data_IF_190867502200
#
_entry.id   IF_190867502200
#
_cell.length_a   1.000
_cell.length_b   1.000
_cell.length_c   1.000
_cell.angle_alpha   90.00
_cell.angle_beta   90.00
_cell.angle_gamma   90.00
#
_symmetry.space_group_name_H-M   'P 1'
#
loop_
_entity.id
_entity.type
_entity.pdbx_description
1 polymer ?
#
# COMPACT_ATOMS: atom_id res chain seq x y z
N UNK A 1 -0.55 -5.64 -30.07
CA UNK A 1 -2.29 -5.19 -29.64
C UNK A 1 -3.02 -5.05 -28.25
N UNK A 2 -3.24 -3.89 -28.03
CA UNK A 2 -3.95 -3.97 -26.59
C UNK A 2 -5.12 -4.57 -26.90
N UNK A 3 -5.08 -5.52 -25.64
CA UNK A 3 -6.32 -6.56 -25.39
C UNK A 3 -7.41 -5.77 -25.46
N UNK A 4 -8.70 -6.41 -26.01
CA UNK A 4 -10.01 -5.57 -25.58
C UNK A 4 -9.95 -5.49 -24.49
N UNK A 5 -10.63 -4.05 -23.98
CA UNK A 5 -11.28 -4.44 -22.20
C UNK A 5 -12.37 -4.56 -22.22
N UNK A 6 -12.62 -5.65 -21.25
CA UNK A 6 -13.71 -6.04 -20.98
C UNK A 6 -14.35 -4.73 -19.98
N UNK A 7 -15.86 -4.91 -19.94
CA UNK A 7 -17.09 -3.48 -18.88
C UNK A 7 -16.34 -4.06 -17.80
N UNK A 8 -16.57 -5.09 -17.02
CA UNK A 8 -15.91 -5.76 -16.00
C UNK A 8 -14.34 -5.36 -15.61
N UNK A 9 -13.74 -5.09 -16.54
CA UNK A 9 -12.26 -5.36 -16.26
C UNK A 9 -11.93 -3.62 -15.78
N UNK A 10 -13.22 -2.71 -16.91
CA UNK A 10 -12.90 -1.29 -16.18
C UNK A 10 -13.28 -0.90 -14.87
N UNK A 11 -14.45 -1.60 -14.58
CA UNK A 11 -15.19 -1.56 -13.18
C UNK A 11 -14.09 -2.09 -11.87
N UNK A 12 -13.12 -2.91 -12.28
CA UNK A 12 -12.23 -3.59 -11.48
C UNK A 12 -10.99 -2.12 -11.51
N UNK A 13 -10.57 -1.42 -13.13
CA UNK A 13 -9.17 -0.53 -13.11
C UNK A 13 -9.94 0.36 -12.09
N UNK A 14 -11.39 1.25 -11.98
CA UNK A 14 -11.57 2.37 -11.23
C UNK A 14 -11.23 1.90 -9.81
N UNK A 15 -11.74 0.43 -9.70
CA UNK A 15 -11.54 0.23 -7.84
C UNK A 15 -10.24 0.39 -7.53
N UNK A 16 -9.24 -0.16 -8.77
CA UNK A 16 -7.84 -0.06 -8.10
C UNK A 16 -7.22 1.75 -8.20
N UNK A 17 -7.75 2.44 -8.98
CA UNK A 17 -7.65 3.64 -8.87
C UNK A 17 -8.42 4.49 -7.80
N UNK A 18 -9.59 4.09 -7.25
CA UNK A 18 -10.27 4.46 -6.02
C UNK A 18 -9.57 3.85 -4.87
N UNK A 19 -9.08 2.73 -4.91
CA UNK A 19 -7.78 2.12 -3.70
C UNK A 19 -6.79 2.82 -3.59
N UNK A 20 -6.09 3.39 -4.68
CA UNK A 20 -4.84 4.32 -4.65
C UNK A 20 -5.15 5.73 -3.95
N UNK A 21 -6.20 5.78 -4.23
CA UNK A 21 -6.17 7.22 -3.77
C UNK A 21 -7.09 7.49 -2.15
N UNK A 22 -7.94 6.19 -1.97
CA UNK A 22 -8.38 6.27 -0.78
C UNK A 22 -7.13 5.74 0.11
N UNK A 23 -6.53 4.74 -0.20
CA UNK A 23 -5.28 3.88 0.80
C UNK A 23 -3.58 5.05 1.00
N UNK A 24 -3.80 6.18 0.18
CA UNK A 24 -2.93 6.80 0.35
C UNK A 24 -3.70 7.92 1.45
N UNK A 25 -4.95 8.39 1.07
CA UNK A 25 -6.07 9.21 2.42
C UNK A 25 -5.79 8.67 3.85
N UNK A 26 -6.10 7.78 3.74
CA UNK A 26 -6.30 6.67 5.30
C UNK A 26 -4.68 6.29 5.74
N UNK A 27 -3.37 5.79 4.82
CA UNK A 27 -2.13 6.10 5.64
C UNK A 27 -2.07 7.20 6.18
N UNK A 28 -2.48 8.36 5.86
CA UNK A 28 -2.23 9.70 6.47
C UNK A 28 -2.60 9.65 7.76
N UNK A 29 -4.02 9.50 7.52
CA UNK A 29 -5.21 10.18 8.52
C UNK A 29 -5.47 8.94 9.48
N UNK A 30 -5.11 7.89 9.20
CA UNK A 30 -5.57 6.85 10.85
C UNK A 30 -4.32 7.33 12.13
N UNK A 31 -3.11 7.16 11.36
CA UNK A 31 -1.50 7.53 12.32
C UNK A 31 -2.31 9.18 12.43
N UNK A 32 -2.39 10.44 12.16
CA UNK A 32 -2.50 11.52 12.53
C UNK A 32 -3.84 11.44 13.44
N UNK A 33 -4.81 10.58 13.09
CA UNK A 33 -6.22 11.01 14.33
C UNK A 33 -5.75 10.30 15.32
N UNK A 34 -4.92 9.31 15.13
CA UNK A 34 -4.39 7.89 16.55
C UNK A 34 -3.06 9.22 17.60
N UNK A 35 -2.40 9.74 16.96
CA UNK A 35 -1.20 10.79 17.42
C UNK A 35 -2.27 11.77 17.78
N UNK A 36 -3.50 12.46 17.44
CA UNK A 36 -4.09 13.65 17.96
C UNK A 36 -4.74 13.38 19.80
N UNK A 37 -4.95 11.98 19.53
CA UNK A 37 -5.92 11.84 20.35
C UNK A 37 -5.25 10.90 21.61
N UNK A 38 -4.26 10.46 21.53
CA UNK A 38 -3.37 9.54 22.23
C UNK A 38 -2.02 9.90 22.69
N UNK A 39 -1.76 10.97 21.76
CA UNK A 39 -0.62 11.92 21.92
C UNK A 39 0.82 10.82 22.09
N UNK A 40 1.99 11.73 22.67
CA UNK A 40 3.66 11.36 22.52
C UNK A 40 3.73 9.64 22.79
N UNK A 41 2.42 9.30 23.79
CA UNK A 41 2.92 7.86 24.02
C UNK A 41 2.98 6.96 23.18
N UNK A 42 2.36 7.19 22.25
CA UNK A 42 1.61 6.08 20.86
C UNK A 42 3.27 6.16 19.38
N UNK A 43 4.22 6.91 19.43
CA UNK A 43 4.59 7.81 18.67
C UNK A 43 5.45 6.34 18.42
N UNK A 44 6.23 5.22 19.38
CA UNK A 44 6.78 4.07 18.83
C UNK A 44 5.79 3.17 18.17
N UNK A 45 4.77 3.04 18.50
CA UNK A 45 3.67 2.22 18.38
C UNK A 45 3.36 2.64 16.72
N UNK A 46 3.18 3.86 16.29
CA UNK A 46 2.90 4.49 15.11
C UNK A 46 3.82 3.71 14.09
N UNK A 47 4.93 3.77 14.04
CA UNK A 47 5.93 2.92 13.20
C UNK A 47 5.26 1.05 12.71
N UNK A 48 4.97 0.23 13.84
CA UNK A 48 4.10 -1.02 13.81
C UNK A 48 2.79 -0.82 13.27
N UNK A 49 2.30 0.35 13.43
CA UNK A 49 0.85 0.67 12.58
C UNK A 49 0.93 0.66 11.23
N UNK A 50 2.00 1.73 10.49
CA UNK A 50 2.11 2.04 9.91
C UNK A 50 2.40 0.88 8.79
N UNK A 51 3.23 -0.12 9.40
CA UNK A 51 3.51 -1.54 8.75
C UNK A 51 2.27 -2.19 8.19
N UNK A 52 1.30 -2.37 9.46
CA UNK A 52 0.28 -2.80 9.22
C UNK A 52 -0.35 -2.31 8.22
N UNK A 53 -0.87 -1.50 8.35
CA UNK A 53 -1.62 -0.54 7.01
C UNK A 53 -1.32 -0.50 5.40
N UNK A 54 0.66 -0.50 5.82
CA UNK A 54 0.84 -0.91 4.11
C UNK A 54 0.73 -2.22 3.99
N UNK A 55 0.63 -3.57 4.65
CA UNK A 55 0.52 -5.07 3.91
C UNK A 55 -0.77 -5.28 4.39
N UNK A 56 -1.78 -4.16 4.53
CA UNK A 56 -3.04 -4.56 4.43
C UNK A 56 -3.87 -3.82 2.93
N UNK A 57 -2.67 -2.57 2.83
CA UNK A 57 -3.38 -2.14 1.48
C UNK A 57 -2.75 -3.12 0.44
N UNK A 58 -1.55 -3.63 0.78
CA UNK A 58 -0.72 -4.23 -0.63
C UNK A 58 -1.52 -5.23 -0.87
N UNK A 59 -2.44 -6.30 0.29
CA UNK A 59 -2.81 -7.37 -0.02
C UNK A 59 -4.25 -7.01 -0.66
N UNK A 60 -5.10 -5.54 -0.15
CA UNK A 60 -5.72 -5.54 -1.05
C UNK A 60 -5.98 -5.40 -2.28
N UNK A 61 -4.68 -4.67 -2.83
CA UNK A 61 -4.36 -4.08 -3.88
C UNK A 61 -4.16 -5.80 -5.05
N UNK A 62 -3.74 -6.82 -4.22
CA UNK A 62 -3.49 -7.52 -4.91
C UNK A 62 -4.41 -8.16 -5.57
N UNK A 63 -5.23 -8.63 -4.52
CA UNK A 63 -6.67 -9.32 -4.70
C UNK A 63 -7.44 -8.25 -5.15
N UNK A 64 -7.72 -7.50 -5.63
CA UNK A 64 -8.65 -6.49 -6.92
C UNK A 64 -7.52 -6.70 -8.47
N UNK A 65 -6.28 -6.69 -8.20
CA UNK A 65 -5.28 -6.88 -9.24
C UNK A 65 -5.66 -8.47 -9.68
N UNK A 66 -5.94 -9.43 -8.89
CA UNK A 66 -6.09 -10.86 -9.61
C UNK A 66 -7.48 -11.34 -9.90
N UNK A 67 -8.55 -10.35 -9.91
CA UNK A 67 -9.77 -10.17 -10.56
C UNK A 67 -9.49 -9.66 -11.50
N UNK A 68 -8.71 -8.97 -12.42
CA UNK A 68 -8.95 -8.47 -13.84
C UNK A 68 -8.77 -9.92 -14.98
N UNK A 69 -9.35 -10.17 -16.00
CA UNK A 69 -9.55 -11.10 -16.77
C UNK A 69 -8.51 -11.37 -17.29
N UNK A 70 -7.28 -10.64 -17.78
CA UNK A 70 -6.49 -10.79 -18.99
C UNK A 70 -5.21 -10.70 -17.71
N UNK A 71 -4.32 -11.40 -17.91
CA UNK A 71 -2.61 -11.30 -17.50
C UNK A 71 -2.39 -10.16 -18.11
N UNK A 72 -2.00 -10.30 -18.99
CA UNK A 72 -1.54 -8.89 -19.47
C UNK A 72 -1.65 -7.33 -19.42
N UNK A 73 -3.27 -7.90 -19.14
CA UNK A 73 -3.92 -6.19 -18.48
C UNK A 73 -3.60 -6.07 -16.82
N UNK A 74 -3.08 -7.36 -16.26
CA UNK A 74 -2.70 -7.52 -14.97
C UNK A 74 -1.31 -6.84 -14.60
N UNK A 75 -0.37 -7.64 -15.66
CA UNK A 75 0.97 -6.83 -15.96
C UNK A 75 0.74 -5.56 -16.13
N UNK A 76 0.15 -4.92 -16.69
CA UNK A 76 0.17 -3.17 -17.03
C UNK A 76 -0.65 -2.88 -15.99
N UNK A 77 -1.32 -3.43 -15.18
CA UNK A 77 -1.59 -2.75 -13.82
C UNK A 77 -0.60 -2.68 -12.76
N UNK A 78 -0.05 -3.74 -12.37
CA UNK A 78 1.06 -4.03 -11.75
C UNK A 78 2.43 -2.97 -12.44
N UNK A 79 2.91 -3.34 -13.20
CA UNK A 79 4.06 -2.41 -13.87
C UNK A 79 3.55 -0.69 -14.35
N UNK A 80 2.61 -0.26 -14.94
CA UNK A 80 1.94 0.97 -15.24
C UNK A 80 2.48 1.95 -13.85
N UNK A 81 2.42 3.30 -14.12
CA UNK A 81 2.84 4.32 -13.35
C UNK A 81 2.01 5.00 -13.23
N UNK A 82 0.56 4.34 -14.00
CA UNK A 82 -0.56 5.47 -13.35
C UNK A 82 -1.76 4.70 -12.11
N UNK A 83 -1.14 3.49 -11.91
CA UNK A 83 -2.08 2.85 -10.71
C UNK A 83 -1.66 2.12 -9.81
N UNK A 84 -0.04 2.83 -9.82
CA UNK A 84 0.77 1.43 -8.78
C UNK A 84 1.81 2.07 -7.90
N UNK A 85 1.72 4.24 -8.07
CA UNK A 85 2.32 4.33 -7.18
C UNK A 85 2.45 4.64 -5.68
N UNK A 86 1.36 4.66 -5.44
CA UNK A 86 1.10 4.27 -3.24
C UNK A 86 1.48 2.87 -3.55
N UNK A 87 1.32 1.90 -3.88
CA UNK A 87 1.80 0.55 -3.80
C UNK A 87 3.24 0.50 -3.95
N UNK A 88 3.99 1.12 -4.58
CA UNK A 88 5.09 1.19 -4.91
C UNK A 88 5.54 1.73 -3.80
N UNK A 89 5.07 2.60 -3.46
CA UNK A 89 5.67 3.78 -1.81
C UNK A 89 5.75 2.80 -0.93
N UNK A 90 4.30 1.53 -0.75
CA UNK A 90 3.90 0.75 0.33
C UNK A 90 5.34 -0.07 0.79
N UNK A 91 5.35 -0.72 -0.53
CA UNK A 91 6.89 -1.79 -0.57
C UNK A 91 8.30 -1.15 -0.41
N UNK A 92 8.35 0.20 -0.47
CA UNK A 92 9.47 0.99 -0.47
C UNK A 92 9.46 1.39 1.24
N UNK A 93 8.11 1.59 1.65
CA UNK A 93 8.38 1.79 3.25
C UNK A 93 8.35 0.70 3.90
N UNK A 94 7.42 -0.39 3.47
CA UNK A 94 7.89 -1.85 4.53
C UNK A 94 9.13 -2.49 4.60
N UNK A 95 10.12 -1.88 3.08
CA UNK A 95 11.79 -2.65 3.15
C UNK A 95 12.06 -1.76 4.30
N UNK A 96 12.15 -0.25 4.19
CA UNK A 96 13.21 0.60 4.37
C UNK A 96 12.55 0.32 6.44
N UNK A 97 11.39 0.17 6.64
CA UNK A 97 10.69 0.49 7.81
C UNK A 97 11.59 -1.08 8.50
N UNK A 98 11.66 -2.03 7.99
CA UNK A 98 12.67 -3.51 8.25
C UNK A 98 13.27 -3.47 8.83
N UNK A 99 14.38 -2.53 7.29
CA UNK A 99 15.83 -2.23 8.09
C UNK A 99 16.46 -1.20 8.75
N UNK A 100 15.16 -0.39 9.38
CA UNK A 100 15.64 0.76 10.42
C UNK A 100 15.23 -0.26 11.89
N UNK A 101 14.25 -1.21 12.46
CA UNK A 101 14.11 -1.83 13.29
C UNK A 101 14.89 -3.34 13.45
N UNK A 102 15.76 -3.31 12.54
CA UNK A 102 16.77 -4.87 12.68
C UNK A 102 17.97 -3.71 12.83
N UNK A 103 18.44 -2.78 11.93
CA UNK A 103 19.62 -2.28 12.45
C UNK A 103 19.46 -1.51 13.56
N UNK A 104 18.49 -1.41 14.38
CA UNK A 104 18.56 -0.31 15.69
C UNK A 104 18.25 -1.47 16.57
N UNK A 105 17.82 -2.53 16.38
CA UNK A 105 18.17 -3.78 17.09
C UNK A 105 19.30 -4.45 17.53
N UNK A 106 20.21 -4.72 16.06
CA UNK A 106 21.59 -4.63 16.45
C UNK A 106 22.21 -3.57 16.98
N UNK A 107 22.50 -2.78 16.98
CA UNK A 107 22.98 -1.68 17.46
C UNK A 107 22.57 -1.65 19.07
N UNK A 108 21.59 -1.84 19.20
CA UNK A 108 20.48 -1.22 21.05
C UNK A 108 20.97 -2.64 21.62
N UNK A 109 22.13 -3.45 21.17
CA UNK A 109 21.69 -4.75 22.06
C UNK A 109 23.51 -5.38 22.00
N UNK A 110 24.11 -4.46 21.40
CA UNK A 110 25.79 -4.22 21.72
C UNK A 110 26.34 -3.07 22.86
#
# INVERSE_FOLDING_TARGET
>A
MKAPIEPQDELTLLRVSQLEKIGSILFFLIPLIILLVVGKSFAVNILYLWQVLTLLYIVAFRILVSKVSNKQLQLDVRRGWGYNRFYRMSWAYLVLSVIIMVGYRIISHE
#
